data_IF_621994553333
#
_entry.id   IF_621994553333
#
_cell.length_a   1.000
_cell.length_b   1.000
_cell.length_c   1.000
_cell.angle_alpha   90.00
_cell.angle_beta   90.00
_cell.angle_gamma   90.00
#
_symmetry.space_group_name_H-M   'P 1'
#
loop_
_entity.id
_entity.type
_entity.pdbx_description
1 polymer ?
#
# COMPACT_ATOMS: atom_id res chain seq x y z
N UNK A 1 0.96 74.23 -31.03
CA UNK A 1 0.30 73.40 -30.70
C UNK A 1 0.66 72.11 -30.68
N UNK A 2 1.49 71.04 -29.71
CA UNK A 2 2.30 69.93 -29.30
C UNK A 2 1.86 68.85 -30.43
N UNK A 3 2.64 68.48 -30.87
CA UNK A 3 1.91 67.12 -31.69
C UNK A 3 1.50 65.88 -30.96
N UNK A 4 0.57 64.71 -30.93
CA UNK A 4 -0.59 64.07 -30.24
C UNK A 4 1.08 62.93 -29.78
N UNK A 5 1.71 62.94 -31.34
CA UNK A 5 2.93 61.89 -30.54
C UNK A 5 3.33 61.91 -29.94
N UNK A 6 4.46 63.41 -29.55
CA UNK A 6 4.90 63.51 -28.16
C UNK A 6 4.51 63.66 -26.99
N UNK A 7 2.96 63.19 -26.67
CA UNK A 7 2.58 63.27 -25.35
C UNK A 7 2.68 61.49 -25.28
N UNK A 8 2.63 60.66 -26.15
CA UNK A 8 2.71 58.85 -26.29
C UNK A 8 3.90 58.60 -25.47
N UNK A 9 4.99 59.51 -25.99
CA UNK A 9 5.81 58.67 -25.59
C UNK A 9 6.54 58.80 -23.74
N UNK A 10 5.76 59.64 -23.10
CA UNK A 10 6.21 60.00 -21.85
C UNK A 10 5.27 59.11 -20.42
N UNK A 11 4.27 58.03 -21.21
CA UNK A 11 4.11 57.27 -20.38
C UNK A 11 4.20 56.04 -20.77
N UNK A 12 5.21 55.05 -21.41
CA UNK A 12 5.67 54.09 -21.11
C UNK A 12 6.89 54.08 -22.46
N UNK A 13 8.05 53.81 -21.94
CA UNK A 13 8.91 53.28 -23.05
C UNK A 13 8.39 51.61 -23.81
N UNK A 14 8.55 51.66 -25.02
CA UNK A 14 8.13 50.42 -25.92
C UNK A 14 9.04 49.43 -25.57
N UNK A 15 8.03 48.50 -24.84
CA UNK A 15 8.75 46.89 -24.54
C UNK A 15 9.17 46.45 -25.18
N UNK A 16 10.59 46.16 -25.23
CA UNK A 16 11.10 45.41 -26.04
C UNK A 16 11.00 44.04 -26.39
N UNK A 17 9.99 43.65 -26.84
CA UNK A 17 9.72 41.93 -26.84
C UNK A 17 10.71 41.06 -27.86
N UNK A 18 11.99 40.92 -26.49
CA UNK A 18 12.53 39.88 -27.42
C UNK A 18 12.25 38.99 -27.12
N UNK A 19 11.70 38.53 -28.45
CA UNK A 19 10.74 37.13 -28.64
C UNK A 19 12.68 36.45 -28.97
N UNK A 20 13.15 35.33 -28.77
CA UNK A 20 14.17 34.19 -29.07
C UNK A 20 13.14 33.61 -30.00
N UNK A 21 13.08 33.52 -31.00
CA UNK A 21 12.94 33.06 -32.03
C UNK A 21 14.37 32.01 -32.56
N UNK A 22 13.90 30.77 -32.06
CA UNK A 22 15.07 29.88 -32.54
C UNK A 22 14.96 29.41 -33.85
N UNK A 23 15.05 30.09 -35.32
CA UNK A 23 14.89 29.06 -36.19
C UNK A 23 16.18 27.73 -36.32
N UNK A 24 15.40 26.63 -35.39
CA UNK A 24 16.12 25.24 -35.22
C UNK A 24 16.29 25.05 -37.42
N UNK A 25 17.10 25.53 -38.05
CA UNK A 25 17.57 25.35 -39.49
C UNK A 25 16.79 24.11 -40.14
N UNK A 26 15.57 23.83 -39.88
CA UNK A 26 14.58 22.73 -40.92
C UNK A 26 15.28 21.24 -40.16
N UNK A 27 14.92 21.67 -38.80
CA UNK A 27 15.55 20.35 -38.04
C UNK A 27 13.76 19.47 -37.89
N UNK A 28 13.61 18.82 -38.40
CA UNK A 28 12.61 17.91 -38.40
C UNK A 28 12.72 17.59 -37.10
N UNK A 29 12.29 17.88 -36.12
CA UNK A 29 12.24 16.65 -34.29
C UNK A 29 11.17 15.81 -34.59
N UNK A 30 12.14 14.85 -35.64
CA UNK A 30 11.15 13.86 -35.70
C UNK A 30 10.36 12.99 -34.79
N UNK A 31 9.14 13.22 -33.91
CA UNK A 31 8.23 13.33 -33.09
C UNK A 31 7.80 11.56 -33.16
N UNK A 32 8.63 10.73 -32.96
CA UNK A 32 8.34 9.10 -33.17
C UNK A 32 7.29 8.74 -32.42
N UNK A 33 6.12 8.29 -32.48
CA UNK A 33 4.89 7.88 -31.85
C UNK A 33 5.62 7.15 -30.59
N UNK A 34 5.35 7.13 -29.30
CA UNK A 34 5.52 6.35 -28.29
C UNK A 34 5.48 4.47 -28.96
N UNK A 35 6.31 4.21 -28.34
CA UNK A 35 6.42 2.42 -28.54
C UNK A 35 5.29 2.25 -27.23
N UNK A 36 3.74 1.85 -27.74
CA UNK A 36 3.15 1.43 -26.85
C UNK A 36 3.23 -0.48 -26.67
N UNK A 37 3.55 -0.78 -25.85
CA UNK A 37 3.20 -2.61 -25.65
C UNK A 37 2.02 -2.59 -24.91
N UNK A 38 1.28 -3.72 -25.60
CA UNK A 38 0.11 -4.31 -25.03
C UNK A 38 0.13 -5.77 -24.22
N UNK A 39 -0.21 -5.63 -23.03
CA UNK A 39 0.23 -6.59 -21.93
C UNK A 39 -1.29 -7.27 -21.95
N UNK A 40 -1.27 -8.36 -22.52
CA UNK A 40 -2.96 -9.52 -22.57
C UNK A 40 -2.70 -10.64 -21.78
N UNK A 41 -3.40 -10.54 -20.40
CA UNK A 41 -3.20 -12.00 -19.72
C UNK A 41 -4.55 -12.14 -18.77
N UNK A 42 -4.67 -13.14 -17.98
CA UNK A 42 -5.46 -13.48 -16.68
C UNK A 42 -4.96 -12.62 -15.54
N UNK A 43 -5.33 -11.00 -15.37
CA UNK A 43 -4.91 -9.98 -13.86
C UNK A 43 -5.85 -10.98 -12.38
N UNK A 44 -6.98 -10.99 -12.87
CA UNK A 44 -8.11 -10.64 -12.30
C UNK A 44 -7.73 -12.07 -11.60
N UNK A 45 -7.27 -13.09 -11.28
CA UNK A 45 -7.63 -14.20 -10.51
C UNK A 45 -8.66 -14.91 -10.38
N UNK A 46 -9.20 -14.86 -8.80
CA UNK A 46 -10.52 -15.84 -8.66
C UNK A 46 -11.35 -14.72 -8.09
N UNK A 47 -11.26 -13.76 -8.68
CA UNK A 47 -11.98 -12.64 -8.63
C UNK A 47 -13.92 -12.95 -9.28
N UNK A 48 -14.59 -12.64 -8.88
CA UNK A 48 -16.08 -13.04 -8.96
C UNK A 48 -16.73 -12.16 -9.81
N UNK A 49 -16.35 -11.00 -9.82
CA UNK A 49 -16.73 -9.80 -11.22
C UNK A 49 -17.01 -10.16 -12.96
N UNK A 50 -18.30 -10.12 -12.76
CA UNK A 50 -18.18 -10.56 -14.33
C UNK A 50 -17.57 -10.08 -15.17
N UNK A 51 -16.54 -10.89 -15.72
CA UNK A 51 -15.80 -10.56 -16.80
C UNK A 51 -16.65 -10.51 -18.41
N UNK A 52 -16.40 -8.90 -18.55
CA UNK A 52 -17.29 -8.33 -20.32
C UNK A 52 -16.83 -9.29 -20.91
N UNK A 53 -17.43 -9.19 -22.25
CA UNK A 53 -16.88 -10.16 -22.99
C UNK A 53 -15.61 -8.90 -23.31
N UNK A 54 -14.94 -9.70 -24.71
CA UNK A 54 -13.34 -9.38 -24.96
C UNK A 54 -13.92 -8.49 -25.87
N UNK A 55 -15.07 -7.89 -26.33
CA UNK A 55 -15.31 -6.83 -27.54
C UNK A 55 -15.43 -5.39 -26.64
N UNK A 56 -15.89 -5.74 -25.07
CA UNK A 56 -16.27 -4.67 -24.47
C UNK A 56 -14.80 -4.30 -23.19
N UNK A 57 -13.72 -5.19 -23.69
CA UNK A 57 -12.93 -4.68 -22.44
C UNK A 57 -12.00 -3.48 -23.34
N UNK A 58 -12.09 -2.25 -22.28
CA UNK A 58 -10.84 -1.25 -23.07
C UNK A 58 -9.12 -1.67 -22.37
N UNK A 59 -8.32 -1.35 -23.30
CA UNK A 59 -6.95 -1.06 -22.69
C UNK A 59 -7.12 0.11 -21.88
N UNK A 60 -6.28 -0.25 -20.59
CA UNK A 60 -5.95 0.46 -19.23
C UNK A 60 -4.20 1.03 -19.96
N UNK A 61 -4.49 2.11 -19.93
CA UNK A 61 -3.00 2.45 -19.98
C UNK A 61 -2.11 2.49 -18.44
N UNK A 62 -1.20 2.12 -18.20
CA UNK A 62 -0.42 1.89 -16.80
C UNK A 62 1.08 2.82 -17.00
N UNK A 63 0.98 3.73 -16.26
CA UNK A 63 2.41 3.67 -15.46
C UNK A 63 2.70 4.02 -14.01
N UNK A 64 3.71 4.67 -13.96
CA UNK A 64 4.56 4.07 -12.10
C UNK A 64 3.50 5.11 -11.23
N UNK A 65 2.99 6.01 -11.93
CA UNK A 65 1.74 6.99 -10.81
C UNK A 65 0.37 5.93 -10.54
N UNK A 66 -0.01 5.25 -11.46
CA UNK A 66 -1.55 5.10 -11.77
C UNK A 66 -1.73 3.29 -11.27
N UNK A 67 -0.50 2.77 -11.14
CA UNK A 67 -0.20 1.46 -11.09
C UNK A 67 -1.19 0.57 -9.83
N UNK A 68 -1.05 1.41 -8.88
CA UNK A 68 -1.95 0.93 -8.01
C UNK A 68 -3.96 0.87 -7.93
N UNK A 69 -3.90 2.06 -8.67
CA UNK A 69 -5.09 2.46 -8.88
C UNK A 69 -5.89 1.57 -9.69
N UNK A 70 -5.04 1.45 -10.78
CA UNK A 70 -5.35 0.20 -11.74
C UNK A 70 -6.00 -1.34 -10.90
N UNK A 71 -4.69 -1.04 -9.77
CA UNK A 71 -4.79 -2.78 -9.61
C UNK A 71 -5.86 -2.51 -8.34
N UNK A 72 -6.26 -1.64 -7.60
CA UNK A 72 -7.51 -1.33 -6.68
C UNK A 72 -8.47 -1.97 -7.71
N UNK A 73 -8.75 -0.69 -9.02
CA UNK A 73 -9.70 -1.23 -9.74
C UNK A 73 -10.05 -2.59 -10.03
N UNK A 74 -9.34 -3.37 -10.23
CA UNK A 74 -9.06 -4.92 -10.83
C UNK A 74 -9.66 -5.30 -9.49
N UNK A 75 -9.13 -5.14 -8.60
CA UNK A 75 -9.37 -5.78 -7.54
C UNK A 75 -9.16 -7.39 -7.49
N UNK A 76 -7.52 -7.84 -7.87
CA UNK A 76 -7.48 -9.11 -7.60
C UNK A 76 -7.24 -9.83 -6.11
N UNK A 77 -8.26 -11.00 -6.15
CA UNK A 77 -8.36 -12.27 -5.47
C UNK A 77 -8.00 -13.07 -5.41
N UNK A 78 -7.52 -13.75 -4.28
CA UNK A 78 -6.95 -15.65 -4.66
C UNK A 78 -7.15 -16.15 -3.66
N UNK A 79 -8.27 -16.88 -3.80
CA UNK A 79 -8.54 -18.02 -3.06
C UNK A 79 -8.18 -19.67 -3.18
N UNK A 80 -7.03 -20.00 -1.78
CA UNK A 80 -6.81 -21.02 -2.10
C UNK A 80 -6.82 -21.90 -0.44
N UNK A 81 -6.76 -23.34 -0.43
CA UNK A 81 -6.00 -23.97 0.32
C UNK A 81 -4.86 -24.05 0.81
N UNK A 82 -4.14 -23.94 1.79
CA UNK A 82 -2.90 -24.19 2.05
C UNK A 82 -3.08 -25.33 3.21
N UNK A 83 -1.27 -25.79 3.05
CA UNK A 83 -1.07 -26.49 4.97
C UNK A 83 -0.76 -25.68 5.99
N UNK A 84 -1.73 -26.12 7.46
CA UNK A 84 -1.84 -25.19 7.95
C UNK A 84 -0.15 -25.89 9.17
N UNK A 85 0.51 -24.91 9.12
CA UNK A 85 1.90 -25.45 9.82
C UNK A 85 1.48 -24.68 11.35
N UNK A 86 0.74 -24.33 11.85
CA UNK A 86 0.20 -23.97 13.17
C UNK A 86 -0.03 -25.04 14.13
N UNK A 87 -1.03 -25.97 13.89
CA UNK A 87 -1.44 -26.81 14.66
C UNK A 87 -0.97 -27.99 14.52
N UNK A 88 0.60 -27.99 13.54
CA UNK A 88 1.15 -29.60 12.65
C UNK A 88 0.43 -31.30 12.60
N UNK A 89 -0.94 -30.79 12.58
CA UNK A 89 -2.35 -31.57 12.44
C UNK A 89 -1.85 -32.67 11.13
N UNK A 90 -1.46 -31.29 10.30
CA UNK A 90 -1.96 -32.25 8.74
C UNK A 90 -3.08 -31.41 8.14
N UNK A 91 -3.73 -30.64 8.58
CA UNK A 91 -4.77 -29.58 8.23
C UNK A 91 -4.46 -28.96 7.48
N UNK A 92 -5.69 -28.50 6.36
CA UNK A 92 -5.09 -27.28 5.59
C UNK A 92 -6.40 -25.99 6.14
N UNK A 93 -5.54 -25.02 5.64
CA UNK A 93 -6.38 -23.29 6.09
C UNK A 93 -6.82 -22.85 4.26
N UNK A 94 -8.08 -22.58 4.40
CA UNK A 94 -8.51 -21.33 3.44
C UNK A 94 -8.13 -20.32 3.76
N UNK A 95 -7.01 -19.79 2.66
CA UNK A 95 -6.53 -18.27 2.65
C UNK A 95 -7.30 -17.37 1.62
N UNK A 96 -8.71 -16.53 2.30
CA UNK A 96 -8.42 -15.72 0.83
C UNK A 96 -7.27 -14.52 0.98
N UNK A 97 -7.49 -13.42 -0.51
CA UNK A 97 -6.38 -12.59 -0.17
C UNK A 97 -6.93 -11.27 -1.01
N UNK A 98 -6.70 -10.34 -0.74
CA UNK A 98 -7.16 -9.57 -1.49
C UNK A 98 -6.23 -8.24 -2.26
N UNK A 99 -5.78 -7.80 -3.35
CA UNK A 99 -4.66 -6.79 -3.29
C UNK A 99 -5.10 -6.13 -4.33
N UNK A 100 -4.83 -4.59 -3.60
CA UNK A 100 -5.31 -3.27 -3.66
C UNK A 100 -3.92 -2.78 -4.21
N UNK A 101 -2.91 -3.22 -3.65
CA UNK A 101 -1.50 -2.27 -4.19
C UNK A 101 -0.53 -3.29 -4.19
N UNK A 102 0.56 -2.52 -4.74
CA UNK A 102 2.09 -3.29 -4.81
C UNK A 102 2.21 -4.41 -3.40
N UNK A 103 1.81 -3.54 -2.41
CA UNK A 103 2.48 -3.72 -1.11
C UNK A 103 2.02 -4.43 -0.47
N UNK A 104 0.65 -5.09 -1.09
CA UNK A 104 -0.20 -5.87 -0.31
C UNK A 104 0.36 -7.19 -0.59
N UNK A 105 1.43 -7.70 -1.76
CA UNK A 105 2.33 -8.66 -1.64
C UNK A 105 3.04 -9.12 -0.71
N UNK A 106 3.69 -7.87 0.25
CA UNK A 106 4.46 -8.41 1.14
C UNK A 106 4.03 -8.97 2.46
N UNK A 107 4.59 -9.83 3.25
CA UNK A 107 4.35 -10.74 4.01
C UNK A 107 3.80 -10.20 5.40
N UNK A 108 4.10 -9.10 5.45
CA UNK A 108 3.09 -8.15 6.54
C UNK A 108 1.85 -7.73 6.31
N UNK A 109 1.69 -7.87 4.72
CA UNK A 109 0.04 -7.25 4.56
C UNK A 109 -0.46 -8.77 4.54
N UNK A 110 0.08 -9.54 4.07
CA UNK A 110 -0.60 -11.09 4.16
C UNK A 110 -1.10 -11.48 5.30
N UNK A 111 0.20 -11.40 5.79
CA UNK A 111 -0.20 -11.57 7.56
C UNK A 111 -1.67 -11.15 8.30
N UNK A 112 -1.84 -9.42 7.96
CA UNK A 112 -3.18 -8.99 8.26
C UNK A 112 -4.38 -9.35 7.51
N UNK A 113 -4.38 -10.08 6.78
CA UNK A 113 -5.29 -10.41 5.70
C UNK A 113 -5.66 -11.88 6.58
N UNK A 114 -5.38 -12.47 7.02
CA UNK A 114 -4.94 -13.62 7.08
C UNK A 114 -5.65 -13.87 8.77
N UNK A 115 -6.57 -14.35 9.47
CA UNK A 115 -7.40 -13.61 10.61
C UNK A 115 -5.90 -14.95 12.07
N UNK A 116 -5.93 -15.67 11.53
CA UNK A 116 -5.38 -16.67 12.23
C UNK A 116 -3.56 -16.13 13.10
N UNK A 117 -3.03 -15.37 11.57
CA UNK A 117 -1.52 -15.13 11.54
C UNK A 117 -1.54 -13.74 12.18
N UNK A 118 -2.83 -12.97 11.67
CA UNK A 118 -3.15 -11.44 12.83
C UNK A 118 -2.90 -11.70 14.12
N UNK A 119 -3.60 -12.77 14.93
CA UNK A 119 -3.12 -12.25 16.07
C UNK A 119 -2.14 -13.35 16.79
N UNK A 120 -1.38 -13.48 15.97
CA UNK A 120 0.06 -13.92 16.26
C UNK A 120 0.84 -12.89 16.17
N UNK A 121 0.38 -12.25 15.42
CA UNK A 121 1.40 -10.65 15.10
C UNK A 121 1.17 -10.02 16.51
N UNK A 122 -0.47 -9.43 16.52
CA UNK A 122 -0.68 -9.02 17.76
C UNK A 122 -0.13 -8.99 18.87
N UNK A 123 -0.23 -11.15 19.48
CA UNK A 123 0.56 -11.11 20.21
C UNK A 123 2.06 -11.04 20.64
N UNK A 124 2.58 -10.81 19.32
CA UNK A 124 4.08 -10.80 19.29
C UNK A 124 4.12 -9.01 19.43
N UNK A 125 3.66 -8.67 19.04
CA UNK A 125 3.54 -6.97 19.12
C UNK A 125 3.70 -6.17 20.70
N UNK A 126 2.45 -6.77 21.10
CA UNK A 126 1.85 -7.12 22.74
C UNK A 126 3.58 -7.46 23.71
N UNK A 127 3.97 -8.41 23.22
CA UNK A 127 5.15 -9.02 24.06
C UNK A 127 6.52 -8.23 23.19
N UNK A 128 6.16 -7.45 22.62
CA UNK A 128 7.95 -6.69 22.44
C UNK A 128 7.33 -5.17 23.08
N UNK A 129 5.93 -4.70 23.01
CA UNK A 129 5.77 -3.63 24.13
C UNK A 129 6.10 -3.54 25.71
N UNK A 130 6.02 -5.10 25.99
CA UNK A 130 6.25 -5.18 27.60
C UNK A 130 7.75 -5.58 27.22
N UNK A 131 8.38 -5.98 26.75
CA UNK A 131 10.02 -6.39 26.42
C UNK A 131 10.71 -4.85 26.43
N UNK A 132 9.95 -3.73 25.75
CA UNK A 132 10.48 -2.74 26.19
C UNK A 132 9.97 -1.97 26.95
N UNK A 133 8.53 -2.34 27.25
CA UNK A 133 8.33 -1.25 28.97
C UNK A 133 9.42 -2.03 30.42
N UNK A 134 9.57 -2.81 30.14
CA UNK A 134 10.49 -3.69 31.37
C UNK A 134 11.80 -3.00 31.24
N UNK A 135 12.23 -2.96 30.07
CA UNK A 135 13.88 -2.14 29.74
C UNK A 135 13.65 -0.99 30.08
N UNK A 136 12.83 -0.44 30.76
CA UNK A 136 12.91 0.85 30.94
C UNK A 136 12.17 0.79 32.64
N UNK A 137 11.90 -0.24 32.99
CA UNK A 137 11.33 0.29 34.59
C UNK A 137 11.89 -1.21 35.62
N UNK A 138 12.92 -0.39 36.23
CA UNK A 138 13.07 -2.16 37.28
C UNK A 138 11.82 -2.59 37.90
N UNK A 139 11.03 -1.86 38.46
CA UNK A 139 9.94 -1.86 39.11
C UNK A 139 9.06 -3.12 38.30
N UNK A 140 8.59 -2.96 37.23
CA UNK A 140 7.95 -4.13 36.16
C UNK A 140 8.95 -5.20 36.05
N UNK A 141 10.41 -5.34 35.67
CA UNK A 141 11.27 -6.17 35.83
C UNK A 141 11.01 -7.15 37.04
N UNK A 142 11.27 -6.61 38.38
CA UNK A 142 11.38 -7.17 39.41
C UNK A 142 9.58 -7.85 39.79
N UNK A 143 8.49 -6.98 39.41
CA UNK A 143 7.28 -8.02 39.24
C UNK A 143 7.03 -9.06 38.27
N UNK A 144 7.49 -8.99 37.26
CA UNK A 144 7.85 -10.02 36.35
C UNK A 144 8.81 -10.86 36.83
N UNK A 145 9.24 -10.84 37.58
CA UNK A 145 10.39 -12.47 37.59
C UNK A 145 9.73 -12.86 38.76
N UNK A 146 8.99 -11.95 40.06
CA UNK A 146 8.08 -12.29 40.99
C UNK A 146 7.06 -13.17 40.35
N UNK A 147 6.87 -12.97 39.32
CA UNK A 147 5.46 -13.56 38.70
C UNK A 147 5.66 -15.16 38.15
N UNK A 148 6.74 -15.49 37.71
CA UNK A 148 7.59 -15.82 36.76
C UNK A 148 7.87 -16.55 37.58
N UNK A 149 8.31 -16.94 38.86
CA UNK A 149 8.99 -17.78 39.99
C UNK A 149 7.70 -18.13 40.67
N UNK A 150 6.13 -17.59 40.58
CA UNK A 150 4.90 -17.91 41.19
C UNK A 150 3.75 -18.45 40.33
N UNK A 151 4.03 -19.97 39.74
CA UNK A 151 3.39 -20.75 39.06
C UNK A 151 1.30 -20.57 39.08
N UNK A 152 1.27 -19.79 40.31
CA UNK A 152 -0.11 -19.62 40.78
C UNK A 152 -0.60 -18.33 40.35
N UNK A 153 0.48 -17.44 40.35
CA UNK A 153 -0.02 -16.15 39.54
C UNK A 153 0.27 -16.18 38.33
N UNK A 154 1.04 -16.96 37.58
CA UNK A 154 0.91 -17.22 36.46
C UNK A 154 0.05 -17.79 35.98
N UNK A 155 -0.92 -18.31 36.29
CA UNK A 155 -2.24 -19.11 36.23
C UNK A 155 -3.37 -18.17 36.10
N UNK A 156 -3.36 -17.44 37.26
CA UNK A 156 -4.28 -16.22 37.26
C UNK A 156 -4.21 -15.29 36.37
N UNK A 157 -2.69 -15.14 35.64
CA UNK A 157 -2.41 -13.33 34.83
C UNK A 157 -2.82 -14.29 33.82
N UNK A 158 -2.35 -15.52 33.27
CA UNK A 158 -3.25 -16.14 31.70
C UNK A 158 -4.73 -16.57 31.57
N UNK A 159 -4.99 -16.73 33.00
CA UNK A 159 -6.66 -16.61 32.85
C UNK A 159 -7.31 -15.39 32.70
N UNK A 160 -6.71 -14.23 32.91
CA UNK A 160 -6.83 -12.92 33.00
C UNK A 160 -7.11 -12.47 31.39
N UNK A 161 -5.86 -12.59 30.90
CA UNK A 161 -5.09 -12.32 29.68
C UNK A 161 -6.61 -13.50 28.38
N UNK A 162 -6.17 -14.06 28.91
CA UNK A 162 -7.34 -14.91 27.40
C UNK A 162 -8.46 -14.93 27.90
N UNK A 163 -9.47 -14.06 29.10
CA UNK A 163 -10.22 -13.53 28.65
C UNK A 163 -10.59 -12.37 28.66
N UNK A 164 -9.86 -11.74 28.16
CA UNK A 164 -9.68 -9.99 27.61
C UNK A 164 -9.85 -10.12 25.96
N UNK A 165 -10.24 -10.98 25.18
CA UNK A 165 -11.31 -10.53 23.77
C UNK A 165 -12.55 -10.64 23.64
N UNK A 166 -13.32 -10.56 24.57
CA UNK A 166 -14.68 -10.31 24.71
C UNK A 166 -15.29 -9.10 25.35
N UNK A 167 -14.71 -8.23 25.01
CA UNK A 167 -15.89 -6.04 25.09
C UNK A 167 -15.60 -5.35 24.23
N UNK A 168 -16.10 -5.50 23.93
CA UNK A 168 -16.48 -3.62 22.51
C UNK A 168 -15.74 -3.93 21.36
#
# INVERSE_FOLDING_TARGET
MDSVHKKIDRVRKPRVHITYDVETEGAMVKKELPFVVGVMGDFSGNNNTEIKPLKDRRFIQIDRDNFDDVMRRMSPKIKMKVDNKLSDDGSQMSVELAFNSMADFEPAAVVNQVEPLRQLMDTRNKLRDLMTKVDRSEELEVLLERVLNNSDDLQKLATELGNGEDKE
#
